data_IF_626132288206
#
_entry.id   IF_626132288206
#
_cell.length_a   1.000
_cell.length_b   1.000
_cell.length_c   1.000
_cell.angle_alpha   90.00
_cell.angle_beta   90.00
_cell.angle_gamma   90.00
#
_symmetry.space_group_name_H-M   'P 1'
#
loop_
_entity.id
_entity.type
_entity.pdbx_description
1 polymer ?
#
# COMPACT_ATOMS: atom_id res chain seq x y z
N UNK A 1 -32.87 2.66 8.46
CA UNK A 1 -32.84 2.41 8.71
C UNK A 1 -32.03 1.71 8.19
N UNK A 2 -32.08 1.57 8.43
CA UNK A 2 -31.78 0.89 8.52
C UNK A 2 -31.01 0.38 8.15
N UNK A 3 -31.02 -0.12 7.33
CA UNK A 3 -29.93 -0.68 6.98
C UNK A 3 -29.30 -0.88 7.37
N UNK A 4 -28.75 -0.65 7.38
CA UNK A 4 -27.68 -0.36 7.85
C UNK A 4 -26.99 -1.51 8.62
N UNK A 5 -26.81 -2.31 8.06
CA UNK A 5 -26.40 -3.24 8.73
C UNK A 5 -25.25 -3.75 8.01
N UNK A 6 -24.98 -3.36 7.32
CA UNK A 6 -23.68 -3.71 6.39
C UNK A 6 -22.86 -2.84 7.11
N UNK A 7 -21.76 -3.45 7.33
CA UNK A 7 -20.17 -2.51 7.38
C UNK A 7 -19.11 -3.30 6.84
N UNK A 8 -18.72 -1.80 7.01
CA UNK A 8 -17.59 -1.35 5.70
C UNK A 8 -16.29 -0.89 6.73
N UNK A 9 -15.34 -1.04 5.67
CA UNK A 9 -14.33 -0.48 6.10
C UNK A 9 -12.82 -1.07 5.30
N UNK A 10 -11.80 0.26 5.27
CA UNK A 10 -10.86 -0.12 4.06
C UNK A 10 -9.67 -0.94 5.22
N UNK A 11 -8.79 -1.47 3.66
CA UNK A 11 -7.79 -1.96 4.49
C UNK A 11 -6.80 -1.35 3.35
N UNK A 12 -5.84 -1.42 3.94
CA UNK A 12 -4.18 -1.33 2.63
C UNK A 12 -3.32 -2.11 2.74
N UNK A 13 -2.47 -2.12 1.49
CA UNK A 13 -1.23 -2.53 1.39
C UNK A 13 -0.69 -2.01 0.92
N UNK A 14 0.83 -1.60 1.30
CA UNK A 14 1.84 -1.36 0.19
C UNK A 14 3.11 -1.79 0.03
N UNK A 15 3.28 -2.15 -1.29
CA UNK A 15 4.25 -3.43 -1.43
C UNK A 15 5.13 -2.47 -2.39
N UNK A 16 6.28 -2.45 -1.95
CA UNK A 16 7.72 -2.25 -2.15
C UNK A 16 8.29 -2.98 -2.68
N UNK A 17 8.74 -2.81 -4.32
CA UNK A 17 9.31 -3.38 -5.20
C UNK A 17 11.17 -3.12 -6.11
N UNK A 18 11.71 -3.84 -6.47
CA UNK A 18 12.74 -2.83 -6.69
C UNK A 18 12.36 -1.88 -8.04
N UNK A 19 11.32 -2.14 -8.62
CA UNK A 19 11.16 -0.84 -9.58
C UNK A 19 9.83 0.06 -9.35
N UNK A 20 9.07 -0.43 -8.15
CA UNK A 20 7.69 0.29 -7.92
C UNK A 20 7.67 0.38 -6.51
N UNK A 21 6.88 1.51 -6.02
CA UNK A 21 5.93 1.15 -4.87
C UNK A 21 4.60 1.11 -5.09
N UNK A 22 3.70 -0.04 -4.56
CA UNK A 22 2.13 0.02 -4.71
C UNK A 22 1.69 0.62 -3.94
N UNK A 23 0.41 1.15 -3.94
CA UNK A 23 -0.30 0.59 -2.68
C UNK A 23 -1.72 0.58 -2.97
N UNK A 24 -2.76 -0.26 -2.10
CA UNK A 24 -3.98 -1.44 -2.65
C UNK A 24 -4.82 -0.43 -1.48
N UNK A 25 -5.78 0.00 -1.77
CA UNK A 25 -6.53 0.02 -0.83
C UNK A 25 -8.12 -0.73 -1.60
N UNK A 26 -8.42 -1.43 -0.40
CA UNK A 26 -9.72 -2.39 -0.92
C UNK A 26 -10.82 -1.47 0.52
N UNK A 27 -12.04 -2.06 0.02
CA UNK A 27 -13.23 -1.93 0.50
C UNK A 27 -13.71 -3.09 0.80
N UNK A 28 -13.64 -3.60 2.17
CA UNK A 28 -13.94 -4.75 2.47
C UNK A 28 -16.17 -4.93 3.42
N UNK A 29 -16.65 -5.23 3.13
CA UNK A 29 -18.00 -5.22 3.66
C UNK A 29 -18.38 -6.57 3.94
N UNK A 30 -19.13 -6.45 4.77
CA UNK A 30 -19.68 -7.79 5.46
C UNK A 30 -21.05 -7.74 5.62
N UNK A 31 -22.04 -8.40 5.30
CA UNK A 31 -23.58 -8.05 5.00
C UNK A 31 -24.03 -8.67 6.40
N UNK A 32 -25.16 -8.78 6.28
CA UNK A 32 -26.03 -9.17 7.39
C UNK A 32 -25.46 -11.05 7.73
N UNK A 33 -25.49 -11.57 6.96
CA UNK A 33 -25.08 -12.92 6.53
C UNK A 33 -24.25 -13.05 6.92
N UNK A 34 -23.46 -12.28 7.28
CA UNK A 34 -21.88 -12.12 7.65
C UNK A 34 -20.75 -12.55 6.01
N UNK A 35 -21.48 -12.61 4.94
CA UNK A 35 -20.60 -12.79 3.87
C UNK A 35 -19.69 -11.46 3.47
N UNK A 36 -18.38 -11.33 3.20
CA UNK A 36 -17.30 -11.23 2.96
C UNK A 36 -17.50 -10.89 1.70
N UNK A 37 -17.39 -9.30 1.08
CA UNK A 37 -17.36 -8.72 -0.51
C UNK A 37 -16.06 -7.69 0.24
N UNK A 38 -15.23 -7.90 -1.29
CA UNK A 38 -14.24 -6.70 -1.31
C UNK A 38 -14.35 -6.30 -2.69
N UNK A 39 -13.91 -5.14 -2.65
CA UNK A 39 -13.71 -4.23 -3.62
C UNK A 39 -12.70 -3.18 -4.00
N UNK A 40 -11.88 -2.94 -4.89
CA UNK A 40 -10.47 -2.23 -4.99
C UNK A 40 -11.31 -0.71 -4.98
N UNK A 41 -10.98 -0.32 -3.65
CA UNK A 41 -11.16 1.06 -3.81
C UNK A 41 -10.40 2.49 -4.31
N UNK A 42 -8.42 1.77 -4.54
CA UNK A 42 -7.49 2.62 -4.86
C UNK A 42 -6.51 1.74 -5.61
N UNK A 43 -5.74 2.05 -6.23
CA UNK A 43 -4.44 0.72 -6.80
C UNK A 43 -3.92 2.13 -7.33
N UNK A 44 -2.66 2.51 -6.64
CA UNK A 44 -1.40 3.32 -7.20
C UNK A 44 -0.51 2.46 -7.79
N UNK A 45 0.92 3.02 -7.98
CA UNK A 45 2.42 2.76 -8.35
C UNK A 45 2.68 3.23 -9.07
N UNK A 46 4.15 3.67 -8.23
CA UNK A 46 5.02 4.67 -8.87
C UNK A 46 6.09 4.36 -8.60
N UNK A 47 6.57 4.44 -9.65
CA UNK A 47 7.87 3.53 -10.11
C UNK A 47 9.30 4.34 -9.58
N UNK A 48 9.49 4.21 -8.81
CA UNK A 48 10.83 4.64 -8.42
C UNK A 48 12.10 3.89 -8.58
N UNK A 49 12.35 2.80 -9.27
CA UNK A 49 13.14 2.44 -9.42
C UNK A 49 14.31 2.05 -9.04
N UNK A 50 14.20 1.63 -8.03
CA UNK A 50 15.05 1.61 -6.97
C UNK A 50 16.21 0.83 -7.49
N UNK A 51 16.31 -0.28 -8.42
CA UNK A 51 17.11 -1.04 -9.09
C UNK A 51 17.55 -2.11 -8.07
N UNK A 52 18.94 -2.67 -8.66
CA UNK A 52 19.16 -3.72 -8.35
C UNK A 52 20.55 -3.36 -7.16
N UNK A 53 20.90 -1.69 -7.54
CA UNK A 53 21.70 -1.17 -6.99
C UNK A 53 21.84 -1.21 -5.68
N UNK A 54 20.52 -1.07 -5.55
CA UNK A 54 20.30 -0.70 -3.83
C UNK A 54 20.78 -2.36 -3.43
N UNK A 55 20.62 -3.08 -3.64
CA UNK A 55 20.62 -4.43 -3.48
C UNK A 55 22.23 -4.80 -3.19
N UNK A 56 22.84 -4.69 -4.20
CA UNK A 56 24.35 -5.28 -4.47
C UNK A 56 25.46 -3.97 -3.37
N UNK A 57 24.91 -3.07 -3.66
CA UNK A 57 25.88 -2.00 -2.93
C UNK A 57 25.09 -1.51 -1.65
N UNK A 58 23.88 -1.80 -1.06
CA UNK A 58 23.66 -1.54 -0.05
C UNK A 58 23.45 -0.07 0.05
N UNK A 59 23.49 0.58 -1.05
CA UNK A 59 23.21 2.24 -0.76
C UNK A 59 21.86 2.82 -1.81
N UNK A 60 21.29 3.81 -1.41
CA UNK A 60 20.41 4.08 -2.36
C UNK A 60 20.83 5.83 -2.30
N UNK A 61 20.44 6.10 -3.91
CA UNK A 61 21.11 7.97 -3.94
C UNK A 61 19.90 8.67 -3.04
N UNK A 62 20.28 9.51 -2.77
CA UNK A 62 19.82 10.33 -1.62
C UNK A 62 18.83 10.88 -2.57
N UNK A 63 18.73 11.40 -4.37
CA UNK A 63 17.15 11.34 -4.41
C UNK A 63 16.27 10.51 -4.90
N UNK A 64 16.31 9.05 -4.58
CA UNK A 64 16.15 7.94 -4.73
C UNK A 64 15.26 7.58 -3.67
N UNK A 65 16.36 8.38 -2.11
CA UNK A 65 15.65 8.27 -0.99
C UNK A 65 14.51 9.08 -0.46
N UNK A 66 14.79 10.30 -1.56
CA UNK A 66 13.77 11.20 -1.24
C UNK A 66 12.51 10.72 -1.83
N UNK A 67 12.77 10.42 -3.23
CA UNK A 67 11.51 10.39 -3.85
C UNK A 67 10.67 9.06 -2.99
N UNK A 68 11.60 7.88 -2.47
CA UNK A 68 10.51 6.94 -1.53
C UNK A 68 9.74 7.61 -0.20
N UNK A 69 10.58 8.36 0.28
CA UNK A 69 9.94 9.19 1.58
C UNK A 69 8.91 10.11 1.42
N UNK A 70 8.98 10.68 0.05
CA UNK A 70 7.59 11.17 0.13
C UNK A 70 6.63 10.51 -0.63
N UNK A 71 6.88 9.80 -1.41
CA UNK A 71 5.92 8.46 -2.09
C UNK A 71 5.26 7.56 -0.26
N UNK A 72 5.70 7.33 0.24
CA UNK A 72 5.64 6.63 1.76
C UNK A 72 4.76 8.13 2.34
N UNK A 73 5.34 9.28 2.34
CA UNK A 73 4.17 10.31 3.18
C UNK A 73 2.84 10.15 2.24
N UNK A 74 3.09 10.24 0.99
CA UNK A 74 1.92 10.10 -0.09
C UNK A 74 0.53 9.32 0.20
N UNK A 75 1.03 8.40 0.66
CA UNK A 75 0.69 6.83 0.43
C UNK A 75 -0.31 7.14 1.99
N UNK A 76 0.50 7.72 2.72
CA UNK A 76 0.26 8.01 4.20
C UNK A 76 -1.23 8.82 4.29
N UNK A 77 -0.74 10.00 3.54
CA UNK A 77 -2.27 10.84 3.38
C UNK A 77 -3.56 10.12 3.04
N UNK A 78 -3.32 9.35 1.55
CA UNK A 78 -3.96 8.77 1.01
C UNK A 78 -4.81 7.49 1.38
N UNK A 79 -4.26 7.03 2.93
CA UNK A 79 -4.78 6.26 3.51
C UNK A 79 -5.57 7.16 4.48
N UNK A 80 -4.99 7.98 4.87
CA UNK A 80 -5.72 8.82 6.33
C UNK A 80 -7.48 9.19 4.84
N UNK A 81 -7.13 9.88 4.18
CA UNK A 81 -8.28 10.14 3.14
C UNK A 81 -9.44 9.16 3.09
N UNK A 82 -8.85 7.89 3.13
CA UNK A 82 -9.62 7.22 2.92
C UNK A 82 -10.17 6.60 4.04
N UNK A 83 -9.62 6.72 5.29
CA UNK A 83 -9.95 5.92 6.42
C UNK A 83 -9.65 5.21 7.07
N UNK A 84 -8.57 4.28 6.08
CA UNK A 84 -7.72 3.35 6.02
C UNK A 84 -8.22 2.49 7.63
N UNK A 85 -8.57 1.45 8.35
CA UNK A 85 -8.66 0.88 9.83
C UNK A 85 -7.35 0.07 9.50
N UNK A 86 -6.75 -0.78 8.46
CA UNK A 86 -5.06 -1.02 9.11
C UNK A 86 -5.00 -1.02 7.83
N UNK A 87 -2.80 -1.52 7.93
CA UNK A 87 -2.40 -1.62 6.71
C UNK A 87 -1.43 -2.22 7.16
N UNK A 88 -0.55 -3.22 6.01
CA UNK A 88 0.67 -3.91 6.31
C UNK A 88 1.32 -3.24 5.15
N UNK A 89 2.53 -3.02 5.05
CA UNK A 89 3.38 -2.87 4.26
C UNK A 89 5.10 -3.90 4.13
N UNK A 90 4.86 -3.98 2.97
CA UNK A 90 6.21 -5.09 2.62
C UNK A 90 7.20 -5.00 1.71
N UNK A 91 8.35 -5.22 1.97
CA UNK A 91 9.26 -4.73 0.94
C UNK A 91 9.56 -6.38 0.28
N UNK A 92 9.16 -6.02 -0.69
CA UNK A 92 9.19 -7.75 -1.62
C UNK A 92 10.74 -7.70 -2.42
N UNK A 93 11.27 -8.36 -3.31
CA UNK A 93 12.29 -8.47 -3.66
C UNK A 93 13.10 -8.14 -3.23
N UNK A 94 13.44 -6.86 -3.13
CA UNK A 94 14.06 -5.77 -2.82
C UNK A 94 14.44 -6.00 -1.70
N UNK A 95 14.05 -6.41 -0.28
CA UNK A 95 14.79 -6.53 0.80
C UNK A 95 14.99 -7.97 1.42
N UNK A 96 14.66 -9.02 0.14
CA UNK A 96 15.12 -10.05 0.26
C UNK A 96 16.24 -10.41 -0.07
N UNK A 97 17.33 -10.78 0.80
CA UNK A 97 18.58 -10.62 0.60
C UNK A 97 18.72 -12.18 0.83
N UNK A 98 18.83 -12.45 0.27
CA UNK A 98 19.31 -13.99 0.31
C UNK A 98 20.49 -14.69 -0.33
#
# INVERSE_FOLDING_TARGET
MEMTDIKEFNLAAIDVGSNAARLLIKTVSIDLDGRLSQRKALFLRVPLRLGMEVFKKGKISREKEEAFLRTMKAYRQLMKVFKVRDYRACATSAMRDD
#
